data_IF_187889075784
#
_entry.id   IF_187889075784
#
_cell.length_a   1.000
_cell.length_b   1.000
_cell.length_c   1.000
_cell.angle_alpha   90.00
_cell.angle_beta   90.00
_cell.angle_gamma   90.00
#
_symmetry.space_group_name_H-M   'P 1'
#
loop_
_entity.id
_entity.type
_entity.pdbx_description
1 polymer ?
#
# COMPACT_ATOMS: atom_id res chain seq x y z
N UNK A 1 4.99 -12.40 -16.87
CA UNK A 1 3.90 -12.30 -15.98
C UNK A 1 3.70 -12.36 -14.19
N UNK A 2 3.83 -11.68 -13.98
CA UNK A 2 3.45 -12.02 -12.41
C UNK A 2 1.95 -11.42 -12.04
N UNK A 3 1.28 -11.63 -10.71
CA UNK A 3 0.06 -11.80 -10.57
C UNK A 3 -1.13 -11.97 -11.14
N UNK A 4 -1.23 -12.13 -12.26
CA UNK A 4 -2.23 -12.46 -13.57
C UNK A 4 -1.71 -14.02 -14.23
N UNK A 5 -2.50 -15.11 -14.65
CA UNK A 5 -2.14 -15.54 -15.95
C UNK A 5 -2.49 -14.80 -17.32
N UNK A 6 -1.40 -15.35 -18.32
CA UNK A 6 -1.17 -14.72 -19.71
C UNK A 6 -2.29 -14.81 -20.32
N UNK A 7 -3.35 -15.84 -20.09
CA UNK A 7 -4.60 -15.84 -21.07
C UNK A 7 -5.77 -14.81 -19.92
N UNK A 8 -5.58 -14.75 -18.92
CA UNK A 8 -6.77 -13.41 -18.36
C UNK A 8 -6.55 -12.20 -18.43
N UNK A 9 -4.89 -11.59 -18.89
CA UNK A 9 -4.18 -10.51 -19.64
C UNK A 9 -4.84 -10.67 -20.55
N UNK A 10 -4.51 -11.39 -21.48
CA UNK A 10 -4.83 -11.31 -22.81
C UNK A 10 -6.52 -10.26 -23.38
N UNK A 11 -7.52 -11.71 -22.12
CA UNK A 11 -9.16 -11.13 -22.34
C UNK A 11 -9.24 -9.83 -22.02
N UNK A 12 -8.20 -9.42 -20.73
CA UNK A 12 -8.56 -7.75 -20.43
C UNK A 12 -7.91 -6.82 -21.35
N UNK A 13 -7.05 -7.68 -22.04
CA UNK A 13 -6.40 -6.31 -23.33
C UNK A 13 -7.75 -6.20 -24.00
N UNK A 14 -7.94 -7.35 -24.80
CA UNK A 14 -8.84 -7.36 -25.89
C UNK A 14 -10.27 -7.20 -25.59
N UNK A 15 -10.96 -7.01 -24.31
CA UNK A 15 -11.98 -6.32 -23.80
C UNK A 15 -12.06 -4.78 -23.03
N UNK A 16 -10.86 -4.63 -23.11
CA UNK A 16 -10.49 -2.96 -22.51
C UNK A 16 -10.84 -2.74 -20.80
N UNK A 17 -10.78 -4.51 -20.58
CA UNK A 17 -11.29 -4.16 -19.02
C UNK A 17 -10.40 -4.00 -17.94
N UNK A 18 -10.29 -2.51 -17.37
CA UNK A 18 -9.67 -2.29 -16.41
C UNK A 18 -9.51 -2.96 -14.52
N UNK A 19 -10.70 -3.76 -14.50
CA UNK A 19 -10.99 -4.65 -13.46
C UNK A 19 -11.10 -6.20 -13.52
N UNK A 20 -10.01 -6.95 -14.30
CA UNK A 20 -10.51 -8.40 -14.71
C UNK A 20 -10.49 -9.10 -13.79
N UNK A 21 -10.86 -9.15 -12.38
CA UNK A 21 -10.67 -9.93 -11.38
C UNK A 21 -9.45 -10.35 -10.73
N UNK A 22 -8.68 -9.76 -10.25
CA UNK A 22 -7.52 -9.87 -9.71
C UNK A 22 -7.07 -8.51 -8.87
N UNK A 23 -5.63 -9.43 -7.97
CA UNK A 23 -5.01 -8.38 -6.94
C UNK A 23 -4.09 -7.46 -7.98
N UNK A 24 -4.19 -7.40 -9.36
CA UNK A 24 -3.31 -6.89 -10.36
C UNK A 24 -2.15 -7.61 -10.96
N UNK A 25 -1.72 -7.37 -12.03
CA UNK A 25 -0.45 -7.88 -12.86
C UNK A 25 0.59 -6.89 -13.30
N UNK A 26 1.48 -7.50 -13.82
CA UNK A 26 2.13 -6.53 -14.33
C UNK A 26 3.28 -7.78 -15.16
N UNK A 27 3.89 -7.73 -16.64
CA UNK A 27 5.01 -8.53 -16.96
C UNK A 27 4.76 -8.02 -18.84
N UNK A 28 5.97 -8.85 -18.96
CA UNK A 28 5.85 -8.99 -20.74
C UNK A 28 4.51 -10.17 -21.28
N UNK A 29 3.44 -9.36 -22.22
CA UNK A 29 2.99 -10.51 -23.07
C UNK A 29 3.17 -9.75 -24.57
N UNK A 30 3.20 -10.72 -25.40
CA UNK A 30 3.11 -10.38 -26.78
C UNK A 30 3.93 -9.08 -27.20
N UNK A 31 5.20 -9.44 -27.00
CA UNK A 31 5.95 -8.08 -27.53
C UNK A 31 6.02 -6.51 -26.50
N UNK A 32 5.15 -6.98 -25.31
CA UNK A 32 4.82 -5.63 -24.62
C UNK A 32 5.10 -5.73 -23.51
N UNK A 33 5.35 -4.59 -22.64
CA UNK A 33 5.05 -4.76 -20.97
C UNK A 33 4.13 -3.82 -20.90
N UNK A 34 2.84 -4.96 -19.94
CA UNK A 34 2.17 -4.57 -19.53
C UNK A 34 1.89 -4.27 -18.01
N UNK A 35 1.11 -3.11 -17.67
CA UNK A 35 0.96 -2.64 -15.94
C UNK A 35 -0.50 -2.45 -15.88
N UNK A 36 -1.28 -2.83 -15.06
CA UNK A 36 -2.67 -3.42 -13.95
C UNK A 36 -2.86 -1.22 -13.72
N UNK A 37 -4.50 -1.00 -13.89
CA UNK A 37 -4.73 -0.03 -13.93
C UNK A 37 -4.19 0.88 -13.03
N UNK A 38 -3.87 0.10 -11.72
CA UNK A 38 -3.48 0.55 -10.23
C UNK A 38 -2.10 0.65 -9.94
N UNK A 39 -1.36 -0.07 -10.97
CA UNK A 39 0.44 -0.27 -11.25
C UNK A 39 0.80 -1.39 -9.92
N UNK A 40 -0.21 -1.92 -9.68
CA UNK A 40 0.01 -3.11 -8.24
C UNK A 40 0.80 -3.59 -8.07
N UNK A 41 1.88 -3.89 -9.21
CA UNK A 41 3.02 -4.58 -9.38
C UNK A 41 4.30 -3.56 -10.36
N UNK A 42 5.07 -3.34 -9.54
CA UNK A 42 6.25 -2.77 -10.44
C UNK A 42 6.67 -3.43 -11.64
N UNK A 43 6.91 -2.31 -12.73
CA UNK A 43 7.63 -2.75 -13.75
C UNK A 43 8.48 -1.69 -14.49
N UNK A 44 9.05 -2.12 -14.64
CA UNK A 44 10.72 -1.48 -15.06
C UNK A 44 11.45 -1.95 -16.47
N UNK A 45 11.81 -0.82 -17.55
CA UNK A 45 12.29 -1.36 -18.71
C UNK A 45 13.66 -0.46 -18.29
N UNK A 46 14.86 -0.86 -19.55
CA UNK A 46 16.26 -0.19 -19.54
C UNK A 46 15.40 1.15 -20.88
N UNK A 47 15.85 2.43 -20.36
CA UNK A 47 15.72 3.40 -21.43
C UNK A 47 15.89 3.16 -23.03
N UNK A 48 17.25 2.95 -22.89
CA UNK A 48 17.89 2.94 -24.42
C UNK A 48 17.48 1.24 -25.01
N UNK A 49 16.93 0.24 -24.05
CA UNK A 49 16.99 -1.03 -24.60
C UNK A 49 15.41 -1.71 -24.07
N UNK A 50 14.01 -1.00 -23.96
CA UNK A 50 12.63 -1.39 -23.38
C UNK A 50 12.76 -2.69 -23.72
N UNK A 51 12.90 -3.89 -24.12
CA UNK A 51 13.21 -5.43 -23.97
C UNK A 51 14.06 -6.14 -23.07
N UNK A 52 14.88 -5.14 -22.68
CA UNK A 52 15.64 -5.18 -21.25
C UNK A 52 15.06 -4.96 -19.89
N UNK A 53 14.61 -5.85 -19.16
CA UNK A 53 13.14 -5.26 -18.23
C UNK A 53 13.63 -5.95 -17.36
N UNK A 54 13.15 -5.87 -15.80
CA UNK A 54 12.94 -6.11 -14.47
C UNK A 54 11.81 -5.70 -13.52
N UNK A 55 11.53 -6.65 -12.83
CA UNK A 55 10.21 -5.86 -11.59
C UNK A 55 11.31 -5.25 -10.33
N UNK A 56 12.62 -5.32 -10.88
CA UNK A 56 13.33 -4.44 -9.98
C UNK A 56 14.09 -3.68 -10.63
N UNK A 57 14.10 -2.42 -10.35
CA UNK A 57 14.88 -1.64 -11.04
C UNK A 57 16.50 -1.34 -10.93
N UNK A 58 17.11 -1.89 -9.84
CA UNK A 58 18.35 -2.52 -9.77
C UNK A 58 18.85 -3.51 -10.30
N UNK A 59 18.19 -3.79 -11.20
CA UNK A 59 18.61 -4.72 -12.23
C UNK A 59 18.75 -4.45 -13.51
N UNK A 60 18.58 -3.05 -13.85
CA UNK A 60 18.78 -2.18 -14.70
C UNK A 60 19.83 -0.96 -14.66
N UNK A 61 20.12 -0.07 -15.75
CA UNK A 61 21.44 0.67 -15.74
C UNK A 61 20.98 1.89 -15.89
N UNK A 62 19.96 2.44 -16.70
CA UNK A 62 18.75 3.47 -16.60
C UNK A 62 16.98 3.11 -16.80
N UNK A 63 17.03 2.56 -15.27
CA UNK A 63 15.51 2.16 -15.29
C UNK A 63 14.09 3.31 -15.36
N UNK A 64 13.42 2.92 -16.28
CA UNK A 64 11.81 3.70 -16.61
C UNK A 64 11.06 2.98 -15.76
N UNK A 65 10.15 3.47 -14.84
CA UNK A 65 9.15 2.27 -15.01
C UNK A 65 8.15 2.83 -16.34
N UNK A 66 7.34 1.22 -16.27
CA UNK A 66 6.34 1.60 -17.15
C UNK A 66 4.90 2.07 -16.63
N UNK A 67 4.16 2.82 -16.30
CA UNK A 67 3.13 3.55 -16.43
C UNK A 67 1.77 2.84 -15.87
N UNK A 68 1.13 3.06 -14.95
CA UNK A 68 0.28 2.24 -14.40
C UNK A 68 -1.05 2.44 -15.38
N UNK A 69 -1.57 1.58 -15.93
CA UNK A 69 -2.67 1.33 -16.80
C UNK A 69 -2.47 0.84 -18.51
N UNK A 70 -0.82 0.82 -18.48
CA UNK A 70 -0.09 1.72 -19.91
C UNK A 70 0.30 -0.41 -20.59
N UNK A 71 0.55 0.02 -21.62
CA UNK A 71 1.41 -1.46 -22.44
C UNK A 71 2.30 -0.45 -23.40
N UNK A 72 3.69 -0.92 -22.69
CA UNK A 72 4.51 -0.34 -23.43
C UNK A 72 5.46 -1.49 -24.88
N UNK A 73 5.65 -0.94 -25.94
CA UNK A 73 6.41 -2.18 -26.65
C UNK A 73 7.60 -2.02 -26.72
N UNK A 74 8.33 -3.42 -26.70
CA UNK A 74 9.26 -3.77 -26.81
C UNK A 74 10.22 -3.79 -27.74
N UNK A 75 10.04 -3.61 -29.02
CA UNK A 75 10.76 -4.18 -30.10
C UNK A 75 9.97 -3.30 -30.89
N UNK A 76 10.83 -2.87 -32.35
CA UNK A 76 10.15 -2.12 -33.55
C UNK A 76 9.68 -0.58 -33.11
N UNK A 77 8.79 0.34 -34.06
CA UNK A 77 8.86 1.60 -34.36
C UNK A 77 8.01 1.92 -33.07
N UNK A 78 7.71 0.99 -32.71
CA UNK A 78 6.99 1.06 -30.67
C UNK A 78 8.15 0.53 -29.76
N UNK A 79 9.13 0.43 -30.11
CA UNK A 79 9.93 0.63 -29.02
C UNK A 79 10.25 1.67 -27.98
N UNK A 80 9.67 1.55 -26.90
CA UNK A 80 9.63 2.07 -25.59
C UNK A 80 8.14 3.25 -25.57
N UNK A 81 6.92 3.06 -26.11
CA UNK A 81 5.63 4.07 -26.49
C UNK A 81 5.00 3.67 -25.86
N UNK A 82 4.57 4.23 -25.03
CA UNK A 82 3.60 3.75 -23.79
C UNK A 82 2.15 4.26 -24.24
N UNK A 83 1.37 3.07 -24.58
CA UNK A 83 0.08 3.34 -25.44
C UNK A 83 -0.78 3.03 -23.80
N UNK A 84 -1.79 3.85 -23.60
CA UNK A 84 -2.88 4.28 -22.26
C UNK A 84 -4.11 2.62 -23.08
N UNK A 85 -3.98 1.36 -22.15
CA UNK A 85 -5.21 0.84 -22.43
C UNK A 85 -5.99 0.58 -21.39
N UNK A 86 -6.17 1.60 -20.61
CA UNK A 86 -7.06 1.17 -19.25
C UNK A 86 -6.93 2.53 -18.52
N UNK A 87 -7.94 3.29 -17.99
CA UNK A 87 -8.21 3.97 -16.49
C UNK A 87 -9.09 3.69 -15.91
N UNK A 88 -8.69 4.56 -14.80
CA UNK A 88 -9.94 4.06 -13.20
C UNK A 88 -10.78 4.43 -13.48
N UNK A 89 -11.58 2.99 -13.53
CA UNK A 89 -13.71 3.46 -13.83
C UNK A 89 -13.69 5.13 -13.08
N UNK A 90 -14.80 5.46 -13.61
CA UNK A 90 -15.47 6.25 -12.63
C UNK A 90 -17.17 6.35 -13.22
N UNK A 91 -18.02 5.13 -12.03
CA UNK A 91 -19.23 4.68 -12.18
C UNK A 91 -19.65 6.51 -11.55
N UNK A 92 -20.97 6.53 -11.66
CA UNK A 92 -22.31 7.28 -10.87
C UNK A 92 -21.74 6.61 -9.27
N UNK A 93 -22.01 7.49 -8.62
CA UNK A 93 -22.33 7.28 -6.81
C UNK A 93 -23.25 6.53 -6.85
N UNK A 94 -23.58 5.39 -6.17
CA UNK A 94 -24.48 4.17 -5.53
C UNK A 94 -25.54 5.14 -4.65
N UNK A 95 -26.69 5.28 -4.90
CA UNK A 95 -27.91 5.55 -5.01
C UNK A 95 -28.88 4.92 -3.72
N UNK A 96 -28.55 3.46 -3.63
CA UNK A 96 -29.23 2.97 -2.71
C UNK A 96 -27.60 2.92 -1.75
N UNK A 97 -27.90 3.33 -0.47
CA UNK A 97 -26.80 3.08 0.35
C UNK A 97 -26.49 2.05 1.29
N UNK A 98 -27.96 0.82 1.53
CA UNK A 98 -27.65 -0.33 1.92
C UNK A 98 -26.69 -1.77 1.22
N UNK A 99 -27.64 -1.19 -0.29
CA UNK A 99 -26.88 -2.18 -1.15
C UNK A 99 -25.62 -1.95 -1.21
N UNK A 100 -25.02 -0.09 -1.33
CA UNK A 100 -23.35 -0.51 -1.72
C UNK A 100 -22.94 -0.98 -0.49
N UNK A 101 -23.67 -0.52 1.24
CA UNK A 101 -22.51 -1.40 2.06
C UNK A 101 -22.31 -3.11 1.51
N UNK A 102 -23.40 -3.50 1.66
CA UNK A 102 -23.74 -4.68 1.62
C UNK A 102 -22.21 -5.19 0.39
N UNK A 103 -22.08 -4.92 -0.82
CA UNK A 103 -21.90 -5.17 -2.12
C UNK A 103 -20.05 -5.13 -0.95
N UNK A 104 -19.73 -3.85 -0.38
CA UNK A 104 -18.26 -3.23 0.23
C UNK A 104 -18.38 -4.60 1.09
N UNK A 105 -19.17 -4.79 2.16
CA UNK A 105 -18.56 -5.96 3.51
C UNK A 105 -18.16 -7.72 2.42
N UNK A 106 -19.27 -7.84 1.19
CA UNK A 106 -18.94 -8.71 0.31
C UNK A 106 -17.76 -9.14 -0.18
N UNK A 107 -17.63 -8.06 -0.88
CA UNK A 107 -16.46 -7.90 -1.99
C UNK A 107 -14.85 -7.81 -0.84
N UNK A 108 -15.07 -6.89 0.50
CA UNK A 108 -13.75 -7.10 1.28
C UNK A 108 -13.64 -8.51 2.23
N UNK A 109 -14.56 -9.13 2.94
CA UNK A 109 -14.81 -10.52 3.05
C UNK A 109 -13.88 -11.65 2.02
N UNK A 110 -14.93 -11.68 0.90
CA UNK A 110 -14.30 -12.68 -0.13
C UNK A 110 -12.76 -12.30 -0.31
N UNK A 111 -12.65 -11.08 -0.72
CA UNK A 111 -11.52 -10.75 -0.65
C UNK A 111 -10.09 -11.57 0.26
N UNK A 112 -10.45 -10.68 1.33
CA UNK A 112 -9.42 -11.10 2.23
C UNK A 112 -9.56 -12.76 2.84
N UNK A 113 -10.41 -13.27 3.14
CA UNK A 113 -10.31 -14.76 3.17
C UNK A 113 -10.33 -15.58 1.96
N UNK A 114 -9.87 -14.68 0.92
CA UNK A 114 -9.47 -16.01 -0.10
C UNK A 114 -7.88 -15.72 -0.69
N UNK A 115 -7.54 -15.61 0.38
CA UNK A 115 -5.96 -15.02 0.66
C UNK A 115 -5.25 -16.36 1.18
N UNK A 116 -5.06 -16.85 0.14
CA UNK A 116 -3.63 -18.20 0.64
C UNK A 116 -2.90 -17.66 1.87
N UNK A 117 -2.73 -18.80 2.80
CA UNK A 117 -2.53 -18.35 4.30
C UNK A 117 -1.41 -19.02 4.11
N UNK A 118 -0.62 -19.88 3.52
CA UNK A 118 0.80 -20.42 2.65
C UNK A 118 1.52 -19.67 2.87
N UNK A 119 2.65 -19.57 3.62
CA UNK A 119 4.09 -18.67 4.04
C UNK A 119 3.21 -17.07 4.56
N UNK A 120 2.57 -16.92 4.64
CA UNK A 120 1.98 -15.77 5.16
C UNK A 120 1.87 -15.07 6.39
N UNK A 121 2.37 -14.33 6.72
CA UNK A 121 2.25 -13.52 7.81
C UNK A 121 1.33 -12.12 7.71
N UNK A 122 0.73 -11.53 8.71
CA UNK A 122 0.13 -10.46 8.60
C UNK A 122 0.87 -8.89 9.61
N UNK A 123 0.78 -7.15 8.28
CA UNK A 123 1.15 -6.75 9.30
C UNK A 123 0.29 -5.67 10.08
N UNK A 124 0.15 -6.11 11.70
CA UNK A 124 -0.96 -5.64 12.19
C UNK A 124 -0.83 -4.60 13.51
N UNK A 125 -1.72 -3.72 12.76
CA UNK A 125 -1.09 -2.40 13.24
C UNK A 125 -2.58 -2.05 14.45
N UNK A 126 -3.28 -2.64 14.36
CA UNK A 126 -4.43 -2.20 15.35
C UNK A 126 -6.17 -1.72 14.57
N UNK A 127 -5.42 -0.82 13.81
CA UNK A 127 -6.08 -0.41 13.30
C UNK A 127 -7.29 -1.32 12.06
N UNK A 128 -8.50 -0.79 12.07
CA UNK A 128 -9.76 -1.71 10.81
C UNK A 128 -9.41 -2.16 9.59
N UNK A 129 -8.39 -1.31 9.43
CA UNK A 129 -7.81 -1.59 8.01
C UNK A 129 -6.84 -3.08 7.99
N UNK A 130 -6.25 -3.07 8.81
CA UNK A 130 -5.33 -4.40 8.85
C UNK A 130 -6.38 -5.82 9.88
N UNK A 131 -7.39 -4.74 10.77
CA UNK A 131 -7.59 -6.00 11.33
C UNK A 131 -9.04 -6.59 10.46
N UNK A 132 -9.16 -6.21 9.50
CA UNK A 132 -10.35 -6.74 8.16
C UNK A 132 -9.38 -7.66 8.12
N UNK A 133 -7.80 -7.66 7.57
CA UNK A 133 -7.95 -8.23 6.68
C UNK A 133 -6.62 -9.48 7.77
N UNK A 134 -6.42 -9.45 8.98
CA UNK A 134 -6.33 -10.68 10.10
C UNK A 134 -7.43 -11.50 9.97
N UNK A 135 -9.12 -10.81 10.15
CA UNK A 135 -10.02 -11.85 10.40
C UNK A 135 -10.62 -12.39 8.94
N UNK A 136 -10.10 -12.40 7.95
CA UNK A 136 -10.02 -13.02 7.06
C UNK A 136 -8.90 -14.29 7.07
N UNK A 137 -7.88 -14.32 8.10
CA UNK A 137 -6.82 -15.37 7.76
C UNK A 137 -6.56 -15.46 9.26
N UNK A 138 -7.51 -16.14 10.11
CA UNK A 138 -7.63 -16.45 11.79
C UNK A 138 -6.40 -17.31 12.30
N UNK A 139 -5.42 -18.06 11.14
CA UNK A 139 -4.83 -18.64 11.83
C UNK A 139 -3.10 -18.20 11.68
N UNK A 140 -3.38 -17.17 10.97
CA UNK A 140 -2.22 -16.18 10.27
C UNK A 140 -1.66 -15.57 11.25
N UNK A 141 -0.28 -16.00 11.90
CA UNK A 141 0.47 -14.77 12.91
C UNK A 141 0.48 -13.16 12.73
N UNK A 142 -0.03 -12.31 13.82
CA UNK A 142 0.30 -10.88 13.41
C UNK A 142 1.25 -10.37 13.90
N UNK A 143 1.95 -9.25 13.50
CA UNK A 143 3.32 -8.90 13.54
C UNK A 143 3.06 -6.80 13.61
N UNK A 144 3.68 -6.34 14.70
CA UNK A 144 3.62 -5.17 14.16
C UNK A 144 4.98 -4.49 14.69
N UNK A 145 5.45 -3.22 13.98
CA UNK A 145 6.51 -2.96 14.63
C UNK A 145 6.81 -1.25 15.11
N UNK A 146 7.38 -0.97 16.40
CA UNK A 146 7.31 0.26 16.63
C UNK A 146 8.53 0.23 17.74
N UNK A 147 8.90 1.77 18.10
CA UNK A 147 9.34 1.76 18.77
C UNK A 147 8.64 1.50 20.44
N UNK A 148 9.18 1.38 21.80
CA UNK A 148 8.69 1.10 22.93
C UNK A 148 7.67 2.25 23.19
N UNK A 149 6.75 1.93 23.67
CA UNK A 149 5.50 3.04 24.57
C UNK A 149 5.06 3.65 22.59
N UNK A 150 5.08 2.94 21.72
CA UNK A 150 4.60 3.81 20.74
C UNK A 150 3.14 3.14 20.16
N UNK A 151 2.48 4.16 19.59
CA UNK A 151 0.38 4.00 19.69
C UNK A 151 0.48 2.77 18.34
N UNK A 152 0.98 2.56 17.82
CA UNK A 152 0.96 1.15 17.11
C UNK A 152 0.77 -0.27 17.88
N UNK A 153 2.06 -0.10 18.01
CA UNK A 153 2.51 -1.56 19.54
C UNK A 153 1.41 -1.19 20.49
N UNK A 154 0.92 -0.04 21.33
CA UNK A 154 -0.33 -0.13 21.65
C UNK A 154 -1.50 -0.26 21.52
N UNK A 155 -2.09 0.03 19.95
CA UNK A 155 -3.43 -0.60 19.35
C UNK A 155 -3.22 -2.08 19.22
N UNK A 156 -2.13 -2.06 18.82
CA UNK A 156 -1.84 -3.75 18.13
C UNK A 156 -2.02 -4.73 19.38
N UNK A 157 -1.79 -3.66 20.67
CA UNK A 157 -1.56 -5.20 21.77
C UNK A 157 -3.25 -5.49 21.82
N UNK A 158 -4.08 -3.80 22.15
CA UNK A 158 -5.15 -3.98 22.45
C UNK A 158 -5.92 -4.68 21.22
N UNK A 159 -6.35 -4.33 20.15
CA UNK A 159 -7.15 -5.40 19.13
C UNK A 159 -6.36 -6.87 18.87
N UNK A 160 -5.66 -7.19 19.19
CA UNK A 160 -4.52 -8.55 19.21
C UNK A 160 -5.68 -9.07 20.38
N UNK A 161 -5.55 -8.34 21.84
CA UNK A 161 -6.57 -9.41 22.89
C UNK A 161 -7.55 -8.97 22.49
N UNK A 162 -8.47 -8.11 22.30
CA UNK A 162 -10.07 -8.00 21.53
C UNK A 162 -9.98 -9.23 20.86
N UNK A 163 -9.63 -9.68 19.57
CA UNK A 163 -9.50 -10.51 18.40
C UNK A 163 -9.27 -11.83 18.39
N UNK A 164 -8.37 -12.09 20.06
CA UNK A 164 -7.49 -13.43 20.63
C UNK A 164 -6.62 -13.72 19.54
N UNK A 165 -5.60 -12.92 19.00
CA UNK A 165 -4.48 -13.09 17.57
C UNK A 165 -3.14 -12.96 18.59
N UNK A 166 -2.31 -13.82 17.95
CA UNK A 166 -1.23 -14.26 18.35
C UNK A 166 -0.47 -12.69 18.06
N UNK A 167 0.14 -12.27 18.34
CA UNK A 167 0.73 -10.61 18.24
C UNK A 167 2.34 -10.64 18.28
N UNK A 168 3.60 -10.38 17.63
CA UNK A 168 4.59 -10.54 17.37
C UNK A 168 5.23 -8.90 17.66
N UNK A 169 5.58 -8.58 18.64
CA UNK A 169 5.89 -7.01 18.37
C UNK A 169 7.54 -6.93 17.89
N UNK A 170 8.03 -6.34 17.10
CA UNK A 170 9.04 -5.94 16.33
C UNK A 170 9.72 -4.64 16.99
N UNK A 171 10.89 -4.62 17.89
CA UNK A 171 10.92 -3.36 18.79
C UNK A 171 11.99 -2.21 17.60
N UNK A 172 11.41 -1.37 17.84
CA UNK A 172 12.45 -0.78 16.63
C UNK A 172 13.39 -0.35 17.26
N UNK A 173 14.89 0.17 16.71
CA UNK A 173 15.90 0.58 17.85
C UNK A 173 16.41 1.72 16.89
N UNK A 174 17.27 2.89 17.43
CA UNK A 174 18.20 3.54 16.32
C UNK A 174 18.98 3.37 15.78
N UNK A 175 19.95 1.96 16.27
CA UNK A 175 21.03 0.97 15.50
C UNK A 175 20.45 0.52 14.11
N UNK A 176 18.91 -0.11 14.33
CA UNK A 176 17.93 -0.60 13.68
C UNK A 176 17.84 -0.07 11.98
N UNK A 177 17.40 1.14 12.49
CA UNK A 177 17.37 2.74 11.80
C UNK A 177 18.57 2.84 10.81
N UNK A 178 19.49 2.97 11.51
CA UNK A 178 20.72 3.26 10.57
C UNK A 178 21.51 2.30 9.75
N UNK A 179 21.43 0.92 10.14
CA UNK A 179 21.62 -0.64 9.47
C UNK A 179 20.48 0.02 8.39
N UNK A 180 19.29 -0.15 8.39
CA UNK A 180 18.29 -0.12 7.31
C UNK A 180 18.29 1.10 6.39
N UNK A 181 18.62 2.30 7.07
CA UNK A 181 18.39 3.34 5.77
C UNK A 181 19.19 3.32 4.32
N UNK A 182 20.32 2.45 4.34
CA UNK A 182 21.03 2.43 3.04
C UNK A 182 20.15 1.15 2.46
N UNK A 183 19.96 0.24 3.04
CA UNK A 183 19.41 -0.92 2.28
C UNK A 183 18.17 -0.24 1.48
N UNK A 184 17.18 0.43 2.01
CA UNK A 184 16.38 1.15 1.94
C UNK A 184 16.30 2.00 0.68
N UNK A 185 17.33 2.66 0.97
CA UNK A 185 17.82 3.28 0.00
C UNK A 185 18.00 3.04 -1.28
N UNK A 186 18.88 2.25 -1.30
CA UNK A 186 18.94 1.08 -2.26
C UNK A 186 17.87 1.09 -3.09
N UNK A 187 17.01 0.12 -2.46
CA UNK A 187 15.78 -0.70 -3.16
C UNK A 187 14.90 0.71 -3.33
N UNK A 188 14.63 1.80 -3.22
CA UNK A 188 14.05 2.57 -3.06
C UNK A 188 14.62 3.37 -4.44
N UNK A 189 15.43 3.32 -4.85
CA UNK A 189 16.91 4.45 -5.23
C UNK A 189 16.57 5.99 -5.65
N UNK A 190 16.27 6.39 -4.01
CA UNK A 190 15.63 7.33 -3.86
C UNK A 190 15.95 7.82 -2.55
N UNK A 191 16.38 9.04 -1.78
CA UNK A 191 16.61 9.44 -0.09
C UNK A 191 15.45 10.46 0.10
N UNK A 192 14.18 10.34 -0.61
CA UNK A 192 13.47 11.30 0.10
C UNK A 192 12.86 10.94 1.58
N UNK A 193 13.04 11.68 2.41
CA UNK A 193 12.48 11.24 4.40
C UNK A 193 10.96 10.96 4.33
N UNK A 194 10.38 11.25 3.52
CA UNK A 194 8.77 11.02 3.66
C UNK A 194 8.79 9.20 3.30
N UNK A 195 9.05 8.83 1.89
CA UNK A 195 9.01 7.75 2.17
C UNK A 195 10.06 6.67 2.89
N UNK A 196 11.07 7.29 2.79
CA UNK A 196 12.22 6.44 4.24
C UNK A 196 11.55 6.48 5.35
N UNK A 197 10.74 6.83 5.66
CA UNK A 197 10.07 7.34 7.51
C UNK A 197 8.77 6.49 7.10
N UNK A 198 8.36 5.96 5.90
CA UNK A 198 7.05 5.38 5.96
C UNK A 198 7.51 3.60 6.05
N UNK A 199 8.53 3.82 5.32
CA UNK A 199 8.74 2.03 4.76
C UNK A 199 9.96 1.16 5.77
N UNK A 200 10.62 2.55 6.77
CA UNK A 200 11.49 1.63 7.51
C UNK A 200 10.91 0.87 8.25
N UNK A 201 9.72 1.24 9.39
CA UNK A 201 8.97 0.37 10.26
C UNK A 201 8.60 -1.20 9.49
N UNK A 202 7.78 -0.60 7.92
CA UNK A 202 7.55 -2.32 7.14
C UNK A 202 8.26 -3.20 7.15
N UNK A 203 10.07 -2.48 6.92
CA UNK A 203 11.46 -3.03 6.06
C UNK A 203 11.37 -3.82 7.45
N UNK A 204 11.86 -3.23 8.65
CA UNK A 204 11.88 -4.00 10.01
C UNK A 204 11.23 -5.23 10.68
N UNK A 205 10.09 -4.75 10.21
CA UNK A 205 9.07 -5.78 10.31
C UNK A 205 8.81 -6.85 9.28
N UNK A 206 9.22 -6.78 7.88
CA UNK A 206 9.73 -7.58 7.27
C UNK A 206 10.80 -8.31 7.00
N UNK A 207 11.74 -8.12 7.51
CA UNK A 207 12.74 -8.81 7.42
C UNK A 207 12.49 -9.76 8.98
N UNK A 208 11.69 -9.48 10.13
CA UNK A 208 11.79 -10.21 11.00
C UNK A 208 10.78 -11.18 10.51
N UNK A 209 9.70 -11.08 9.97
CA UNK A 209 8.98 -12.00 9.40
C UNK A 209 9.08 -13.18 8.40
N UNK A 210 10.42 -12.22 7.89
CA UNK A 210 11.26 -13.99 6.76
C UNK A 210 11.97 -14.12 7.62
N UNK A 211 12.70 -13.75 8.56
CA UNK A 211 13.57 -14.54 9.36
C UNK A 211 12.63 -15.76 9.97
N UNK A 212 11.34 -15.49 10.56
CA UNK A 212 10.19 -16.48 11.32
C UNK A 212 10.24 -17.49 10.46
N UNK A 213 9.95 -17.60 9.04
CA UNK A 213 10.19 -18.60 7.80
C UNK A 213 8.58 -18.14 7.12
N UNK A 214 8.32 -16.78 7.04
CA UNK A 214 7.02 -16.78 6.41
C UNK A 214 7.61 -15.86 5.13
N UNK A 215 7.39 -15.92 3.43
CA UNK A 215 7.74 -15.22 2.63
C UNK A 215 6.73 -14.34 2.41
N UNK A 216 5.66 -14.22 2.48
CA UNK A 216 4.36 -13.22 2.34
C UNK A 216 4.33 -12.75 3.63
N UNK A 217 3.73 -11.04 3.41
CA UNK A 217 2.89 -10.44 4.42
C UNK A 217 2.16 -9.69 4.05
N UNK A 218 0.78 -9.74 4.36
CA UNK A 218 -0.31 -8.99 4.48
C UNK A 218 -0.77 -7.45 4.81
N UNK A 219 -0.92 -6.90 4.00
CA UNK A 219 -1.10 -5.38 4.25
C UNK A 219 -2.42 -5.14 3.95
N UNK A 220 -3.10 -3.82 4.63
CA UNK A 220 -4.41 -3.09 4.65
C UNK A 220 -3.89 -2.33 3.95
N UNK A 221 -2.97 -2.40 2.84
CA UNK A 221 -3.07 -1.09 1.90
C UNK A 221 -3.96 -0.89 1.62
N UNK A 222 -4.48 0.39 0.75
CA UNK A 222 -5.08 0.83 0.32
C UNK A 222 -6.87 1.13 0.64
N UNK A 223 -6.75 1.08 1.71
CA UNK A 223 -7.87 1.43 2.99
C UNK A 223 -8.25 2.44 2.80
N UNK A 224 -6.85 3.58 3.10
CA UNK A 224 -7.19 5.43 3.10
C UNK A 224 -7.56 5.59 2.07
N UNK A 225 -7.26 5.16 1.11
CA UNK A 225 -7.40 5.93 -0.81
C UNK A 225 -8.73 5.12 -0.97
N UNK A 226 -9.13 3.84 -0.69
CA UNK A 226 -10.57 3.97 -1.26
C UNK A 226 -11.76 3.84 -0.40
N UNK A 227 -11.21 4.07 1.05
CA UNK A 227 -12.62 4.06 2.11
C UNK A 227 -12.23 5.59 2.25
N UNK A 228 -11.59 6.64 2.09
CA UNK A 228 -11.71 8.35 2.47
C UNK A 228 -10.97 8.19 4.15
N UNK A 229 -9.68 7.39 3.76
CA UNK A 229 -8.96 7.42 5.37
C UNK A 229 -8.32 8.34 6.18
N UNK A 230 -7.99 9.17 5.15
CA UNK A 230 -6.94 10.39 5.42
C UNK A 230 -8.05 11.61 5.15
N UNK A 231 -7.39 12.58 5.96
CA UNK A 231 -7.85 13.80 6.86
C UNK A 231 -8.14 14.59 6.03
N UNK A 232 -7.44 14.50 5.09
CA UNK A 232 -7.13 15.54 3.54
C UNK A 232 -8.39 15.59 3.08
N UNK A 233 -8.94 14.02 2.69
CA UNK A 233 -10.13 13.57 2.03
C UNK A 233 -11.40 13.55 3.05
N UNK A 234 -11.18 13.84 4.41
CA UNK A 234 -12.27 14.18 5.40
C UNK A 234 -12.52 15.92 5.12
N UNK A 235 -11.63 16.61 5.22
CA UNK A 235 -11.89 18.30 4.99
C UNK A 235 -12.08 18.63 3.61
N UNK A 236 -12.31 18.12 2.62
CA UNK A 236 -12.82 18.36 1.30
C UNK A 236 -13.97 18.83 1.29
N UNK A 237 -14.07 20.18 0.38
CA UNK A 237 -13.39 20.65 -0.59
C UNK A 237 -12.30 21.79 0.65
N UNK A 238 -12.28 21.76 2.09
CA UNK A 238 -11.65 22.80 2.43
C UNK A 238 -9.69 22.10 2.35
N UNK A 239 -9.21 21.96 2.18
CA UNK A 239 -7.95 21.30 2.03
C UNK A 239 -7.07 21.31 1.27
N UNK A 240 -6.54 22.28 1.01
CA UNK A 240 -5.85 22.20 0.07
C UNK A 240 -4.66 21.84 -0.10
N UNK A 241 -4.77 20.30 -0.20
CA UNK A 241 -3.88 19.29 -0.43
C UNK A 241 -4.60 18.56 -1.40
N UNK A 242 -6.02 19.12 -1.85
CA UNK A 242 -6.97 18.03 -2.35
C UNK A 242 -7.36 19.19 -3.57
N UNK A 243 -7.52 18.96 -4.85
CA UNK A 243 -8.21 19.92 -5.75
C UNK A 243 -9.78 19.69 -5.84
N UNK A 244 -10.13 18.75 -5.71
CA UNK A 244 -11.54 18.24 -5.82
C UNK A 244 -12.29 19.14 -4.62
N UNK A 245 -13.77 19.53 -5.08
CA UNK A 245 -14.25 19.57 -4.52
C UNK A 245 -15.80 19.12 -3.56
N UNK A 246 -15.26 17.58 -3.79
CA UNK A 246 -16.00 16.41 -3.17
C UNK A 246 -15.13 16.01 -2.12
N UNK A 247 -15.40 14.99 -1.26
CA UNK A 247 -14.88 14.12 -0.41
C UNK A 247 -14.66 13.04 -1.59
N UNK A 248 -15.61 12.33 -1.89
CA UNK A 248 -15.60 11.30 -3.31
C UNK A 248 -14.59 11.38 -4.46
N UNK A 249 -14.36 12.85 -4.95
CA UNK A 249 -13.22 13.03 -5.97
C UNK A 249 -12.35 13.09 -5.29
N UNK A 250 -11.77 13.80 -4.11
CA UNK A 250 -10.63 13.62 -2.91
C UNK A 250 -10.39 12.02 -2.95
N UNK A 251 -11.10 11.28 -2.49
CA UNK A 251 -10.79 9.75 -2.22
C UNK A 251 -10.32 9.48 -3.91
N UNK A 252 -11.09 9.79 -5.23
CA UNK A 252 -10.26 9.45 -6.04
C UNK A 252 -9.31 10.03 -6.47
N UNK A 253 -8.49 11.28 -6.22
CA UNK A 253 -7.37 12.06 -6.33
C UNK A 253 -6.42 10.63 -5.57
N UNK A 254 -6.84 10.05 -4.13
CA UNK A 254 -6.10 9.60 -2.98
C UNK A 254 -5.51 7.95 -4.25
N UNK A 255 -6.71 7.44 -4.86
CA UNK A 255 -6.86 6.21 -5.23
C UNK A 255 -5.65 6.43 -6.44
N UNK A 256 -5.75 7.38 -7.32
CA UNK A 256 -4.47 7.59 -8.46
C UNK A 256 -3.06 8.08 -7.54
N UNK A 257 -2.78 8.13 -6.22
CA UNK A 257 -1.47 8.27 -6.00
C UNK A 257 -1.22 6.33 -4.87
N UNK A 258 -1.83 5.60 -5.60
CA UNK A 258 -1.81 3.99 -5.43
C UNK A 258 -0.65 3.81 -6.10
N UNK A 259 -0.01 4.14 -7.51
CA UNK A 259 0.54 3.42 -8.47
C UNK A 259 2.28 3.77 -7.93
N UNK A 260 2.39 4.86 -7.09
CA UNK A 260 3.81 5.66 -6.53
C UNK A 260 3.82 5.07 -5.33
N UNK A 261 2.87 4.93 -4.08
CA UNK A 261 2.70 4.12 -3.08
C UNK A 261 2.94 2.74 -3.39
N UNK A 262 2.31 2.02 -4.12
CA UNK A 262 2.62 0.46 -4.36
C UNK A 262 3.99 0.12 -4.44
N UNK A 263 4.79 0.86 -5.26
CA UNK A 263 5.76 0.90 -5.93
C UNK A 263 7.22 0.86 -4.87
N UNK A 264 6.70 1.85 -4.14
CA UNK A 264 7.57 2.16 -2.97
C UNK A 264 7.74 1.07 -1.83
N UNK A 265 6.22 0.93 -1.41
CA UNK A 265 6.27 -0.30 -0.35
C UNK A 265 6.53 -1.88 -0.83
N UNK A 266 5.87 -2.09 -2.31
CA UNK A 266 6.69 -3.39 -2.42
C UNK A 266 8.28 -3.78 -2.98
N UNK A 267 9.00 -2.85 -3.61
CA UNK A 267 10.57 -2.45 -3.73
C UNK A 267 10.72 -3.11 -2.43
N UNK A 268 10.88 -2.11 -1.01
CA UNK A 268 11.01 -2.57 0.47
C UNK A 268 10.89 -3.76 0.59
N UNK A 269 9.55 -4.26 0.41
CA UNK A 269 8.93 -5.40 1.23
C UNK A 269 10.13 -6.41 0.91
N UNK A 270 10.03 -6.29 -0.54
CA UNK A 270 10.78 -7.79 -1.25
C UNK A 270 12.17 -7.53 -0.93
N UNK A 271 12.88 -6.47 -0.74
CA UNK A 271 14.11 -6.07 -0.56
C UNK A 271 14.35 -7.32 0.48
N UNK A 272 13.58 -6.52 1.56
CA UNK A 272 13.61 -7.48 2.91
C UNK A 272 13.33 -9.03 2.32
N UNK A 273 13.06 -9.46 1.97
CA UNK A 273 12.68 -11.25 1.52
C UNK A 273 11.43 -11.76 1.65
N UNK A 274 10.05 -10.47 1.98
CA UNK A 274 9.10 -11.10 1.35
C UNK A 274 7.84 -10.06 0.28
N UNK A 275 7.46 -11.56 -0.24
CA UNK A 275 6.53 -10.45 -1.24
C UNK A 275 5.01 -10.14 0.04
N UNK A 276 4.23 -8.61 -0.51
CA UNK A 276 3.34 -8.06 -0.15
C UNK A 276 1.75 -8.60 -0.36
N UNK A 277 0.48 -8.72 0.02
CA UNK A 277 -0.23 -9.23 -0.36
C UNK A 277 -0.98 -7.77 0.20
N UNK A 278 -1.35 -7.19 -0.65
CA UNK A 278 -2.75 -6.13 -0.22
C UNK A 278 -4.37 -6.72 -0.88
N UNK A 279 -4.80 -7.47 0.06
CA UNK A 279 -6.46 -8.06 -0.39
C UNK A 279 -7.65 -6.63 -0.69
N UNK A 280 -7.07 -5.68 0.06
CA UNK A 280 -8.03 -4.87 -0.47
C UNK A 280 -8.32 -4.22 -1.40
N UNK A 281 -6.81 -4.18 -2.71
CA UNK A 281 -6.77 -3.37 -3.25
C UNK A 281 -7.16 -4.52 -4.58
N UNK A 282 -7.85 -5.59 -4.52
CA UNK A 282 -8.21 -6.60 -5.37
C UNK A 282 -9.50 -5.88 -5.88
N UNK A 283 -9.34 -6.36 -7.00
CA UNK A 283 -10.18 -5.66 -8.22
C UNK A 283 -11.94 -5.39 -7.71
N UNK A 284 -12.54 -7.00 -7.09
CA UNK A 284 -13.56 -6.76 -6.39
C UNK A 284 -13.52 -5.55 -5.48
N UNK A 285 -12.90 -5.41 -4.91
CA UNK A 285 -13.16 -4.40 -3.31
C UNK A 285 -12.98 -3.08 -4.18
N UNK A 286 -12.52 -2.85 -4.94
CA UNK A 286 -11.81 -1.79 -6.15
C UNK A 286 -13.26 -1.04 -6.58
N UNK A 287 -13.71 -2.19 -7.68
CA UNK A 287 -15.25 -1.82 -8.21
C UNK A 287 -16.26 -1.40 -7.02
N UNK A 288 -15.97 -2.23 -6.16
CA UNK A 288 -17.43 -2.11 -5.07
C UNK A 288 -17.16 -0.68 -4.27
N UNK A 289 -16.02 -0.45 -4.07
CA UNK A 289 -15.16 1.26 -3.44
C UNK A 289 -15.71 2.52 -4.17
N UNK A 290 -15.71 2.16 -5.69
CA UNK A 290 -16.01 3.08 -6.73
C UNK A 290 -16.62 3.91 -6.88
N UNK A 291 -18.07 3.41 -6.51
CA UNK A 291 -19.36 3.59 -6.58
C UNK A 291 -19.78 4.81 -5.20
N UNK A 292 -19.02 4.54 -4.20
CA UNK A 292 -19.52 4.70 -2.93
C UNK A 292 -19.72 6.39 -2.88
N UNK A 293 -20.68 6.64 -2.52
CA UNK A 293 -20.92 8.33 -1.88
C UNK A 293 -20.25 8.88 -0.69
N UNK A 294 -19.84 10.19 -0.61
CA UNK A 294 -19.49 11.04 -0.12
C UNK A 294 -19.22 10.64 1.58
N UNK A 295 -20.92 10.37 1.78
CA UNK A 295 -21.19 9.88 3.02
C UNK A 295 -21.13 8.42 3.94
N UNK A 296 -20.48 7.64 2.64
CA UNK A 296 -20.25 6.48 2.69
C UNK A 296 -18.59 6.11 3.26
N UNK A 297 -17.99 7.06 2.63
CA UNK A 297 -16.60 7.34 2.58
C UNK A 297 -16.03 8.55 3.89
N UNK A 298 -16.89 9.39 4.74
CA UNK A 298 -16.63 10.32 5.92
C UNK A 298 -18.14 10.67 6.07
N UNK A 299 -18.46 10.51 7.38
CA UNK A 299 -19.07 11.47 8.01
C UNK A 299 -19.02 11.95 9.31
N UNK A 300 -19.13 13.58 8.92
CA UNK A 300 -18.62 14.35 9.89
C UNK A 300 -16.75 13.81 10.54
N UNK A 301 -16.77 13.79 11.72
CA UNK A 301 -15.11 12.91 11.79
C UNK A 301 -14.70 11.77 11.86
N UNK A 302 -15.93 10.85 11.43
CA UNK A 302 -15.94 9.88 11.14
C UNK A 302 -15.46 9.05 9.56
N UNK A 303 -14.29 8.60 9.60
CA UNK A 303 -13.56 8.03 8.42
C UNK A 303 -13.08 6.92 7.66
N UNK A 304 -13.59 6.30 6.97
CA UNK A 304 -13.78 4.90 6.71
C UNK A 304 -15.24 4.70 6.58
N UNK A 305 -16.26 5.26 6.90
CA UNK A 305 -17.74 4.84 7.32
C UNK A 305 -17.97 4.04 7.05
N UNK A 306 -18.05 3.64 5.33
CA UNK A 306 -18.10 2.05 4.67
C UNK A 306 -17.76 0.95 5.39
N UNK A 307 -15.86 1.15 5.12
CA UNK A 307 -15.23 0.03 5.91
C UNK A 307 -15.63 -0.21 7.32
N UNK A 308 -15.46 0.55 8.01
CA UNK A 308 -16.11 0.17 9.63
C UNK A 308 -17.51 -0.43 9.76
N UNK A 309 -18.29 0.20 8.80
CA UNK A 309 -19.97 -0.50 8.56
C UNK A 309 -19.65 -2.23 7.84
N UNK A 310 -18.96 -2.19 6.95
CA UNK A 310 -18.53 -3.70 6.64
C UNK A 310 -18.17 -4.59 7.34
N UNK A 311 -17.14 -4.27 8.40
CA UNK A 311 -16.66 -5.04 9.66
C UNK A 311 -17.55 -5.01 10.52
N UNK A 312 -18.23 -4.13 10.70
CA UNK A 312 -19.39 -4.40 12.05
C UNK A 312 -19.79 -5.79 11.95
N UNK A 313 -20.12 -6.25 13.55
CA UNK A 313 -20.27 -7.71 13.38
C UNK A 313 -19.15 -8.95 13.40
N UNK A 314 -18.53 -8.20 12.25
CA UNK A 314 -16.83 -9.16 12.26
C UNK A 314 -16.12 -9.02 13.42
N UNK A 315 -15.74 -7.87 13.51
CA UNK A 315 -14.82 -7.34 14.04
C UNK A 315 -15.48 -7.12 15.26
N UNK A 316 -14.63 -6.88 16.54
CA UNK A 316 -15.16 -6.51 18.21
C UNK A 316 -15.34 -4.88 17.66
N UNK A 317 -16.08 -4.34 18.21
CA UNK A 317 -16.36 -2.59 17.86
C UNK A 317 -15.30 -1.61 18.81
N UNK A 318 -14.47 -2.13 19.87
CA UNK A 318 -13.39 -1.26 19.98
C UNK A 318 -11.99 -1.07 19.09
N UNK A 319 -12.30 -2.31 18.02
CA UNK A 319 -11.52 -2.38 16.41
C UNK A 319 -12.01 -1.93 15.54
N UNK A 320 -12.96 -2.25 15.17
CA UNK A 320 -14.02 -1.61 13.80
C UNK A 320 -13.89 -0.25 14.07
N UNK A 321 -14.05 0.49 15.53
CA UNK A 321 -14.22 2.24 15.60
C UNK A 321 -12.46 2.55 15.79
N UNK A 322 -12.03 1.70 15.83
CA UNK A 322 -10.63 2.03 16.25
C UNK A 322 -9.82 3.32 15.45
N UNK A 323 -9.39 4.51 16.24
CA UNK A 323 -8.66 5.69 15.72
C UNK A 323 -6.86 5.48 15.40
N UNK A 324 -6.57 5.53 14.16
CA UNK A 324 -5.15 5.06 14.10
C UNK A 324 -4.48 6.63 13.47
N UNK A 325 -2.99 6.68 13.70
CA UNK A 325 -2.10 7.61 12.83
C UNK A 325 -1.58 7.17 11.50
N UNK A 326 -0.91 7.20 11.14
CA UNK A 326 -0.25 6.69 9.72
C UNK A 326 1.15 6.65 10.46
N UNK A 327 1.45 5.09 9.93
CA UNK A 327 2.52 4.29 10.33
C UNK A 327 4.05 4.81 10.68
N UNK A 328 4.21 5.90 9.72
CA UNK A 328 5.74 6.81 10.78
C UNK A 328 5.56 7.84 12.05
N UNK A 329 4.11 7.88 12.01
CA UNK A 329 3.92 8.81 13.12
C UNK A 329 3.52 7.52 14.01
N UNK A 330 2.94 6.65 14.04
CA UNK A 330 2.39 5.54 15.11
C UNK A 330 3.38 4.58 15.61
N UNK A 331 4.44 4.26 14.70
CA UNK A 331 5.22 3.89 15.69
C UNK A 331 6.68 4.32 16.00
N UNK A 332 6.62 5.61 15.69
CA UNK A 332 7.88 6.72 16.23
C UNK A 332 8.84 6.85 15.02
N UNK A 333 8.68 5.93 14.14
CA UNK A 333 10.08 6.27 13.24
C UNK A 333 10.60 7.72 11.82
N UNK A 334 9.26 8.24 12.40
CA UNK A 334 9.20 9.81 11.83
C UNK A 334 10.23 10.61 12.61
N UNK A 335 9.88 10.58 13.98
CA UNK A 335 10.41 11.34 15.26
C UNK A 335 11.51 10.53 15.60
N UNK A 336 12.10 9.42 15.81
CA UNK A 336 13.49 8.91 15.88
C UNK A 336 14.45 9.26 14.95
N UNK A 337 13.96 8.98 13.56
CA UNK A 337 14.81 9.55 12.44
C UNK A 337 15.10 10.86 13.01
N UNK A 338 14.26 11.56 13.02
CA UNK A 338 14.20 13.30 13.24
C UNK A 338 15.58 13.51 14.64
N UNK A 339 14.82 12.79 15.30
CA UNK A 339 16.35 12.88 16.54
C UNK A 339 17.67 12.27 16.04
N UNK A 340 17.47 11.19 15.33
CA UNK A 340 19.00 10.67 14.65
C UNK A 340 19.59 11.72 13.96
N UNK A 341 19.25 12.45 12.72
CA UNK A 341 20.12 13.48 12.07
C UNK A 341 20.14 14.52 13.30
N UNK A 342 18.79 15.38 13.92
CA UNK A 342 19.89 16.31 14.88
C UNK A 342 21.25 15.80 15.73
N UNK A 343 21.10 14.28 16.26
CA UNK A 343 22.17 14.05 17.15
C UNK A 343 23.74 14.06 16.26
N UNK A 344 22.96 13.66 14.81
CA UNK A 344 24.23 13.63 13.92
C UNK A 344 24.65 14.75 13.36
N UNK A 345 24.60 15.81 14.11
CA UNK A 345 24.36 17.29 13.81
C UNK A 345 23.60 18.36 12.58
N UNK A 346 22.94 17.71 11.83
CA UNK A 346 21.63 17.84 11.12
C UNK A 346 20.18 18.49 11.63
N UNK A 347 20.61 20.20 11.52
CA UNK A 347 19.48 20.70 12.52
C UNK A 347 18.15 21.60 11.75
N UNK A 348 17.19 21.13 12.23
CA UNK A 348 15.85 21.34 11.53
C UNK A 348 16.27 23.03 11.27
N UNK A 349 16.98 23.87 11.41
CA UNK A 349 17.31 25.41 10.41
C UNK A 349 18.35 24.69 8.84
N UNK A 350 18.54 23.98 9.05
CA UNK A 350 18.69 23.30 7.76
C UNK A 350 17.70 23.24 6.84
N UNK A 351 17.91 23.47 5.42
CA UNK A 351 16.68 22.87 4.64
C UNK A 351 16.73 21.49 4.42
N UNK A 352 15.50 20.99 4.21
CA UNK A 352 15.82 19.15 4.20
C UNK A 352 16.96 17.98 5.22
N UNK A 353 16.75 18.79 6.34
CA UNK A 353 17.96 18.05 7.46
C UNK A 353 17.70 16.90 7.52
N UNK A 354 16.43 15.96 7.43
CA UNK A 354 16.92 14.68 7.37
C UNK A 354 17.36 14.02 6.34
N UNK A 355 16.95 14.40 5.38
CA UNK A 355 17.21 13.83 3.80
C UNK A 355 19.12 14.06 3.84
N UNK A 356 19.34 15.50 4.05
CA UNK A 356 20.66 15.31 4.60
C UNK A 356 21.52 14.29 5.14
N UNK A 357 20.81 14.26 6.09
CA UNK A 357 21.32 12.57 7.00
C UNK A 357 21.07 11.58 6.72
N UNK A 358 20.11 11.26 5.56
CA UNK A 358 20.06 9.83 5.21
C UNK A 358 20.57 9.64 3.57
N UNK A 359 20.98 11.24 3.67
CA UNK A 359 22.45 10.94 2.73
C UNK A 359 24.00 10.85 2.98
N UNK A 360 23.84 10.91 3.89
CA UNK A 360 25.08 10.82 5.32
C UNK A 360 25.34 9.73 5.49
N UNK A 361 24.10 8.94 5.35
CA UNK A 361 24.27 7.45 5.19
C UNK A 361 24.32 6.46 4.57
N UNK A 362 24.26 6.69 3.21
CA UNK A 362 25.01 6.22 1.81
C UNK A 362 25.68 6.52 1.09
N UNK A 363 26.31 7.40 1.73
CA UNK A 363 27.95 8.09 1.02
C UNK A 363 29.12 7.27 1.78
#
# INVERSE_FOLDING_TARGET
MRGASPDLVRRALAERDPLPGTAGFAGELDGRLVRDVLGRQPLFSERADPARWSFDHRDLDDPVAVPAGRARGTAGEAAGDDERVWSLPDPPAATDRDAALDRVRDAVFESVRSVDDDGLAVAFSGGVDSAVVAAGVPDVPCYVAGFEGSHDVAAAHEAAAAMDRDLTVVELTHEALERAVPEIVAALGRTNPMDVQIVLPLYLLAERVAADGYDRLAVGQGADELFGGYAKVQKAPDDPRVEADTVRGAAREMILTLPDQLERDLLVLRAAGVDPVAPLLHDRVVSAALPLPGELLVDGDRRKVALREAASGVLPESVAEADKKAVQYGTYASRELDRLARQAGFKRRMENHVQQYVESLVE
#
